data_IF_614417022722
#
_entry.id   IF_614417022722
#
_cell.length_a   1.000
_cell.length_b   1.000
_cell.length_c   1.000
_cell.angle_alpha   90.00
_cell.angle_beta   90.00
_cell.angle_gamma   90.00
#
_symmetry.space_group_name_H-M   'P 1'
#
loop_
_entity.id
_entity.type
_entity.pdbx_description
1 polymer ?
#
# COMPACT_ATOMS: atom_id res chain seq x y z
N UNK A 1 6.68 -6.15 6.77
CA UNK A 1 4.94 -5.50 6.05
C UNK A 1 4.77 -6.90 4.81
N UNK A 2 5.72 -6.61 3.94
CA UNK A 2 5.27 -7.63 2.96
C UNK A 2 4.88 -8.88 2.52
N UNK A 3 5.11 -9.55 3.46
CA UNK A 3 4.39 -10.92 3.70
C UNK A 3 2.94 -10.93 3.99
N UNK A 4 2.93 -10.26 4.99
CA UNK A 4 1.35 -9.73 5.09
C UNK A 4 0.49 -8.99 4.48
N UNK A 5 0.84 -8.23 3.50
CA UNK A 5 0.34 -7.30 2.27
C UNK A 5 0.45 -8.45 1.35
N UNK A 6 0.89 -9.54 1.07
CA UNK A 6 0.74 -10.04 0.16
C UNK A 6 -0.17 -11.24 0.66
N UNK A 7 -0.27 -11.60 1.67
CA UNK A 7 -1.37 -12.69 2.04
C UNK A 7 -2.49 -12.08 2.56
N UNK A 8 -2.94 -10.94 2.91
CA UNK A 8 -4.12 -10.47 2.88
C UNK A 8 -4.45 -10.25 1.00
N UNK A 9 -3.63 -9.87 0.26
CA UNK A 9 -3.71 -9.62 -1.45
C UNK A 9 -4.42 -10.66 -1.90
N UNK A 10 -4.12 -12.11 -1.21
CA UNK A 10 -3.86 -13.10 -1.54
C UNK A 10 -5.93 -13.40 -1.27
N UNK A 11 -6.45 -13.04 -0.26
CA UNK A 11 -7.68 -13.16 -0.34
C UNK A 11 -8.80 -12.59 -0.95
N UNK A 12 -8.04 -11.87 -2.05
CA UNK A 12 -8.89 -10.74 -2.65
C UNK A 12 -9.64 -9.71 -2.30
N UNK A 13 -9.20 -9.31 -1.41
CA UNK A 13 -10.23 -8.12 -0.60
C UNK A 13 -11.07 -7.34 -1.25
N UNK A 14 -12.58 -6.76 -1.16
CA UNK A 14 -13.00 -5.58 -1.41
C UNK A 14 -12.87 -4.62 -0.79
N UNK A 15 -11.88 -4.34 0.38
CA UNK A 15 -11.37 -2.77 1.11
C UNK A 15 -9.92 -3.84 1.52
N UNK A 16 -9.17 -2.63 1.70
CA UNK A 16 -7.95 -2.56 2.34
C UNK A 16 -7.88 -1.14 2.95
N UNK A 17 -7.27 -2.09 4.08
CA UNK A 17 -6.64 -0.89 5.04
C UNK A 17 -5.56 -1.25 5.61
N UNK A 18 -5.10 0.46 5.44
CA UNK A 18 -3.36 0.46 5.54
C UNK A 18 -3.42 1.77 6.89
N UNK A 19 -2.39 1.39 7.88
CA UNK A 19 -1.68 2.07 8.68
C UNK A 19 -0.31 2.15 8.54
N UNK A 20 0.31 3.55 8.32
CA UNK A 20 1.54 3.79 8.56
C UNK A 20 2.17 3.23 7.31
N UNK A 21 1.97 2.68 5.63
CA UNK A 21 2.53 1.04 5.45
C UNK A 21 3.70 1.54 5.08
N UNK A 22 3.92 3.09 4.82
CA UNK A 22 5.74 3.44 3.96
C UNK A 22 6.45 2.95 5.41
N UNK A 23 6.00 2.76 6.61
CA UNK A 23 7.44 2.44 7.88
C UNK A 23 8.18 0.91 7.75
N UNK A 24 9.41 1.23 7.75
CA UNK A 24 10.49 0.59 7.82
C UNK A 24 10.52 -0.12 6.14
N UNK A 25 10.32 0.80 5.25
CA UNK A 25 10.37 0.43 4.18
C UNK A 25 11.77 1.47 3.72
N UNK A 26 12.61 1.13 2.62
CA UNK A 26 13.60 1.69 1.93
C UNK A 26 12.89 2.47 0.68
N UNK A 27 13.44 3.66 0.09
CA UNK A 27 12.58 4.39 -1.40
C UNK A 27 12.55 3.28 -2.14
N UNK A 28 13.24 2.17 -2.84
CA UNK A 28 12.66 1.33 -3.57
C UNK A 28 11.50 0.32 -3.28
N UNK A 29 11.29 0.15 -2.09
CA UNK A 29 10.25 -0.47 -1.56
C UNK A 29 9.02 0.10 -1.46
N UNK A 30 9.12 1.48 -1.12
CA UNK A 30 7.56 2.37 -1.41
C UNK A 30 7.15 2.29 -2.53
N UNK A 31 7.98 2.59 -3.45
CA UNK A 31 7.98 2.62 -4.89
C UNK A 31 7.19 1.23 -5.45
N UNK A 32 7.68 0.24 -4.73
CA UNK A 32 6.59 -0.79 -5.53
C UNK A 32 5.76 -0.73 -4.83
N UNK A 33 5.65 -0.64 -3.37
CA UNK A 33 4.11 -0.14 -2.91
C UNK A 33 3.10 0.81 -3.68
N UNK A 34 3.81 1.97 -4.22
CA UNK A 34 2.91 3.01 -4.89
C UNK A 34 2.24 1.90 -5.90
N UNK A 35 3.30 1.52 -7.02
CA UNK A 35 2.73 0.60 -8.24
C UNK A 35 1.41 -0.33 -7.73
N UNK A 36 1.71 -1.18 -6.38
CA UNK A 36 0.81 -2.40 -6.12
C UNK A 36 -0.25 -1.64 -5.77
N UNK A 37 -0.54 -0.47 -5.28
CA UNK A 37 -1.51 0.19 -4.41
C UNK A 37 -2.64 0.82 -5.89
N UNK A 38 -1.39 1.25 -7.15
CA UNK A 38 -2.21 2.03 -8.06
C UNK A 38 -2.96 0.86 -8.87
N UNK A 39 -2.55 -0.65 -8.56
CA UNK A 39 -3.16 -1.35 -9.42
C UNK A 39 -3.64 -2.26 -9.05
N UNK A 40 -4.31 -1.67 -7.71
CA UNK A 40 -5.27 -2.51 -6.66
C UNK A 40 -6.88 -1.56 -7.19
N UNK A 41 -7.42 -2.39 -7.98
CA UNK A 41 -8.61 -1.57 -8.63
C UNK A 41 -10.43 -1.84 -7.87
N UNK A 42 -9.73 -1.76 -6.53
CA UNK A 42 -10.54 -2.26 -5.10
C UNK A 42 -9.92 -0.96 -4.18
N UNK A 43 -11.27 -0.64 -3.16
CA UNK A 43 -11.22 0.00 -2.18
C UNK A 43 -10.21 0.64 -1.33
N UNK A 44 -9.68 1.28 -1.20
CA UNK A 44 -8.61 1.57 -0.02
C UNK A 44 -8.91 2.46 0.75
N UNK A 45 -8.26 2.38 2.08
CA UNK A 45 -8.45 3.00 3.06
C UNK A 45 -7.17 2.99 3.66
N UNK A 46 -6.28 4.47 3.33
CA UNK A 46 -4.97 4.31 3.31
C UNK A 46 -4.91 5.48 5.16
N UNK A 47 -4.38 5.23 5.80
CA UNK A 47 -3.39 6.03 7.10
C UNK A 47 -2.00 6.10 6.83
N UNK A 48 -1.40 7.48 6.83
CA UNK A 48 0.11 7.55 6.19
C UNK A 48 0.27 9.16 6.64
N UNK A 49 1.55 9.30 7.14
CA UNK A 49 2.50 10.42 7.50
C UNK A 49 3.09 10.69 6.48
N UNK A 50 3.48 9.68 5.12
CA UNK A 50 4.15 9.95 3.82
C UNK A 50 3.91 10.08 2.71
N UNK A 51 3.78 12.18 2.40
CA UNK A 51 3.78 13.08 1.75
C UNK A 51 3.78 11.92 0.38
N UNK A 52 5.06 11.59 0.32
CA UNK A 52 5.39 10.77 -1.21
C UNK A 52 3.89 10.06 -1.62
N UNK A 53 4.02 8.93 -0.51
CA UNK A 53 3.31 8.54 -1.21
C UNK A 53 1.55 8.64 -1.54
N UNK A 54 1.23 9.98 -0.94
CA UNK A 54 -0.24 10.30 -0.78
C UNK A 54 -0.41 11.18 -2.13
N UNK A 55 0.79 11.85 -2.42
CA UNK A 55 0.95 12.42 -3.41
C UNK A 55 1.27 11.52 -4.76
N UNK A 56 1.06 10.46 -5.13
CA UNK A 56 1.57 9.65 -6.13
C UNK A 56 0.75 8.73 -5.86
N UNK A 57 -0.28 8.32 -5.13
CA UNK A 57 -1.60 7.44 -5.56
C UNK A 57 -2.46 8.01 -6.12
N UNK A 58 -3.38 7.63 -7.32
CA UNK A 58 -4.32 7.69 -8.28
C UNK A 58 -5.46 7.18 -7.67
#
# INVERSE_FOLDING_TARGET
MRIALAAVLFTEPNLLLLGEPTNYLDIDNCEELIRALNNFNRAIILISHGRHLIATID
#
